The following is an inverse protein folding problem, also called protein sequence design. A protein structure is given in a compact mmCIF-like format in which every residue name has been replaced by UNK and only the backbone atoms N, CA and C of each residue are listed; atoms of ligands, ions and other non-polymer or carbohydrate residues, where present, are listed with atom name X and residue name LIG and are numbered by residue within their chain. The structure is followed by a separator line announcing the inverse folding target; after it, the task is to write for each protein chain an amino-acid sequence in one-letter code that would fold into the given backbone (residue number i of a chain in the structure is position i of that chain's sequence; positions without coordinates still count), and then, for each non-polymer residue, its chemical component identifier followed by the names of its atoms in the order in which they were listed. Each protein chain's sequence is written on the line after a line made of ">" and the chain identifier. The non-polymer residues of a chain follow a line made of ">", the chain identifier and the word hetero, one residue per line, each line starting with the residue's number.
data_IF_469398013464
#
_entry.id   IF_469398013464
#
_cell.length_a   1.000
_cell.length_b   1.000
_cell.length_c   1.000
_cell.angle_alpha   90.00
_cell.angle_beta   90.00
_cell.angle_gamma   90.00
#
_symmetry.space_group_name_H-M   'P 1'
#
loop_
_entity.id
_entity.type
_entity.pdbx_description
1 polymer ?
#
# COMPACT_ATOMS: atom_id res chain seq x y z
N UNK A 1 20.80 -2.82 -2.90
CA UNK A 1 21.75 -2.35 -2.99
C UNK A 1 21.93 -1.78 -4.65
N UNK A 2 21.51 -2.71 -5.68
CA UNK A 2 21.56 -2.27 -6.87
C UNK A 2 21.76 -0.51 -7.11
N UNK A 3 20.09 -0.53 -7.19
CA UNK A 3 19.72 1.15 -6.93
C UNK A 3 20.36 1.92 -6.37
N UNK A 4 20.84 1.79 -5.52
CA UNK A 4 21.57 2.91 -4.49
C UNK A 4 22.98 2.90 -5.05
N UNK A 5 23.93 2.11 -5.14
CA UNK A 5 25.16 2.50 -6.14
C UNK A 5 25.13 2.64 -7.43
N UNK A 6 23.75 2.93 -8.02
CA UNK A 6 23.24 2.90 -9.71
C UNK A 6 23.83 4.31 -9.75
N UNK A 7 24.08 4.54 -11.08
CA UNK A 7 23.67 6.34 -11.46
C UNK A 7 22.43 6.21 -11.58
N UNK A 8 22.17 7.70 -11.58
CA UNK A 8 20.66 8.43 -11.88
C UNK A 8 20.51 8.47 -13.21
N UNK A 9 19.25 7.29 -13.50
CA UNK A 9 18.82 7.61 -15.13
C UNK A 9 17.86 6.96 -14.78
N UNK A 10 16.83 6.79 -16.31
CA UNK A 10 15.52 6.53 -16.71
C UNK A 10 15.61 5.47 -17.39
N UNK A 11 14.42 4.65 -17.11
CA UNK A 11 13.45 4.75 -15.55
C UNK A 11 14.42 4.39 -14.47
N UNK A 12 13.60 5.22 -13.39
CA UNK A 12 14.91 4.26 -12.06
C UNK A 12 14.73 3.11 -11.95
N UNK A 13 16.40 3.01 -11.57
CA UNK A 13 16.46 1.64 -11.03
C UNK A 13 16.66 0.41 -11.90
N UNK A 14 16.28 1.09 -13.26
CA UNK A 14 16.69 -0.24 -14.46
C UNK A 14 17.79 -1.06 -14.27
N UNK A 15 17.34 -2.45 -14.17
CA UNK A 15 18.81 -3.33 -13.74
C UNK A 15 18.69 -4.62 -14.70
N UNK A 16 19.53 -4.16 -16.20
CA UNK A 16 19.93 -5.07 -17.14
C UNK A 16 19.84 -6.71 -16.46
N UNK A 17 20.20 -6.78 -15.52
CA UNK A 17 20.86 -8.45 -14.88
C UNK A 17 19.69 -8.98 -14.32
N UNK A 18 18.05 -7.87 -14.10
CA UNK A 18 17.14 -8.85 -13.46
C UNK A 18 15.84 -8.63 -14.17
N UNK A 19 15.09 -9.32 -14.04
CA UNK A 19 14.30 -10.18 -15.46
C UNK A 19 14.89 -10.57 -16.98
N UNK A 20 15.58 -11.36 -17.05
CA UNK A 20 16.18 -11.40 -17.92
C UNK A 20 16.12 -10.13 -19.37
N UNK A 21 15.73 -10.59 -20.07
CA UNK A 21 15.52 -9.25 -21.23
C UNK A 21 14.65 -8.09 -21.15
N UNK A 22 14.34 -7.68 -20.22
CA UNK A 22 13.01 -7.37 -19.79
C UNK A 22 13.90 -5.65 -18.94
N UNK A 23 14.93 -6.34 -18.42
CA UNK A 23 15.47 -5.43 -17.42
C UNK A 23 14.55 -4.04 -16.28
N UNK A 24 14.61 -5.25 -15.43
CA UNK A 24 13.00 -5.10 -14.40
C UNK A 24 13.95 -3.24 -13.85
N UNK A 25 12.68 -2.54 -12.97
CA UNK A 25 12.72 -1.21 -12.47
C UNK A 25 12.29 -1.54 -11.39
N UNK A 26 12.67 -0.11 -10.56
CA UNK A 26 12.36 -0.07 -8.91
C UNK A 26 11.27 -0.45 -9.34
N UNK A 27 10.47 0.22 -9.82
CA UNK A 27 8.50 0.14 -9.99
C UNK A 27 8.23 -1.49 -9.26
N UNK A 28 8.78 -2.15 -10.09
CA UNK A 28 8.31 -4.06 -10.29
C UNK A 28 9.04 -4.47 -8.86
N UNK A 29 9.74 -3.90 -8.19
CA UNK A 29 10.45 -4.04 -6.99
C UNK A 29 9.84 -4.31 -5.71
N UNK A 30 9.69 -5.35 -4.67
CA UNK A 30 9.73 -4.93 -3.35
C UNK A 30 10.48 -4.08 -2.17
N UNK A 31 11.15 -3.13 -3.34
CA UNK A 31 11.80 -2.43 -2.33
C UNK A 31 11.19 -0.97 -1.24
N UNK A 32 9.97 -0.90 -2.15
CA UNK A 32 9.30 0.89 -1.28
C UNK A 32 10.02 1.74 -2.20
N UNK A 33 9.28 1.08 -3.47
CA UNK A 33 10.14 2.61 -4.62
C UNK A 33 10.52 3.96 -3.74
N UNK A 34 9.17 4.68 -2.67
CA UNK A 34 9.53 5.80 -2.17
C UNK A 34 10.78 6.16 -1.32
N UNK A 35 10.95 5.08 -0.32
CA UNK A 35 11.86 4.93 0.58
C UNK A 35 13.69 4.47 -0.21
N UNK A 36 13.20 3.69 -1.00
CA UNK A 36 14.46 3.46 -2.17
C UNK A 36 14.97 5.04 -2.82
N UNK A 37 14.12 5.88 -3.54
CA UNK A 37 14.84 6.82 -3.36
C UNK A 37 14.88 8.24 -2.65
N UNK A 38 14.54 8.23 -1.86
CA UNK A 38 14.62 8.99 -0.33
C UNK A 38 16.31 8.88 0.06
N UNK A 39 16.55 7.62 0.26
CA UNK A 39 18.10 6.73 0.85
C UNK A 39 19.12 7.48 -0.12
N UNK A 40 18.40 6.94 -1.30
CA UNK A 40 19.44 7.37 -2.11
C UNK A 40 20.09 8.54 -2.10
N UNK A 41 19.44 9.14 -2.32
CA UNK A 41 19.72 10.79 -2.27
C UNK A 41 20.83 10.96 -0.69
N UNK A 42 20.93 9.98 0.10
CA UNK A 42 21.75 10.39 1.41
C UNK A 42 23.14 9.43 1.65
N UNK A 43 22.96 8.72 0.22
CA UNK A 43 23.93 6.90 0.17
C UNK A 43 25.62 7.32 0.44
N UNK A 44 26.04 8.62 -0.15
CA UNK A 44 27.76 8.92 0.69
C UNK A 44 27.76 9.41 1.99
N UNK A 45 26.60 9.14 2.76
CA UNK A 45 26.37 9.66 4.06
C UNK A 45 26.33 8.27 5.26
N UNK A 46 25.78 7.31 4.29
CA UNK A 46 25.11 6.22 5.03
C UNK A 46 26.34 4.92 5.03
N UNK A 47 25.82 4.33 6.12
CA UNK A 47 26.92 3.27 6.13
C UNK A 47 26.54 2.06 5.36
N UNK A 48 27.87 1.49 4.71
CA UNK A 48 27.50 0.06 3.39
C UNK A 48 26.54 -0.80 3.62
N UNK A 49 26.56 -1.27 5.22
CA UNK A 49 25.74 -2.34 5.20
C UNK A 49 23.84 -1.62 5.37
N UNK A 50 23.65 -0.56 5.38
CA UNK A 50 22.54 0.44 5.34
C UNK A 50 21.54 -0.39 4.60
N UNK A 51 19.91 -0.36 5.58
CA UNK A 51 19.03 -0.55 5.01
C UNK A 51 17.66 0.12 5.60
N UNK A 52 16.53 0.42 4.96
CA UNK A 52 15.68 1.11 5.63
C UNK A 52 14.43 0.41 6.17
N UNK A 53 14.26 -0.76 5.91
CA UNK A 53 13.15 -1.81 6.70
C UNK A 53 12.70 -1.35 7.59
N UNK A 54 13.90 -1.43 8.79
CA UNK A 54 12.99 -1.63 10.29
C UNK A 54 12.71 -0.23 10.71
N UNK A 55 12.66 0.94 9.90
CA UNK A 55 12.45 1.96 9.57
C UNK A 55 11.16 2.26 8.89
N UNK A 56 10.77 1.36 7.80
CA UNK A 56 9.40 1.66 7.05
C UNK A 56 8.46 0.80 8.19
N UNK A 57 8.91 -0.26 8.70
CA UNK A 57 8.11 -1.02 9.60
C UNK A 57 7.67 -0.46 10.59
N UNK A 58 8.39 0.39 11.06
CA UNK A 58 7.94 1.31 12.22
C UNK A 58 7.24 2.60 11.62
N UNK A 59 7.28 3.41 10.38
CA UNK A 59 6.42 3.95 9.95
C UNK A 59 4.81 3.41 9.55
N UNK A 60 4.96 2.24 8.78
CA UNK A 60 3.89 1.33 8.83
C UNK A 60 2.94 1.48 10.19
N UNK A 61 4.00 1.00 11.18
CA UNK A 61 2.81 1.03 12.55
C UNK A 61 2.40 2.28 13.19
N UNK A 62 3.22 3.22 13.06
CA UNK A 62 3.24 4.40 13.84
C UNK A 62 1.98 5.13 13.32
N UNK A 63 2.16 4.96 11.87
CA UNK A 63 0.90 5.88 10.91
C UNK A 63 0.01 4.99 10.89
N UNK A 64 -0.73 3.85 10.91
CA UNK A 64 -1.69 2.87 11.07
C UNK A 64 -2.28 3.56 12.31
N UNK A 65 -1.78 3.40 13.54
CA UNK A 65 -2.32 3.33 14.71
C UNK A 65 -2.65 5.02 14.54
N UNK A 66 -1.43 5.85 14.37
CA UNK A 66 -2.39 7.36 14.64
C UNK A 66 -3.12 7.94 13.85
N UNK A 67 -3.26 7.65 12.14
CA UNK A 67 -4.53 7.87 11.26
C UNK A 67 -5.73 6.99 11.64
N UNK A 68 -5.73 5.66 12.34
CA UNK A 68 -7.09 5.35 13.12
C UNK A 68 -7.60 5.80 13.82
N UNK A 69 -6.51 6.35 15.15
CA UNK A 69 -6.98 6.86 16.50
C UNK A 69 -7.51 8.45 15.38
N UNK A 70 -6.99 9.12 14.65
CA UNK A 70 -7.43 10.45 14.06
C UNK A 70 -8.74 9.88 13.60
N UNK A 71 -9.25 8.87 12.87
CA UNK A 71 -10.35 9.08 11.95
C UNK A 71 -11.48 8.47 13.58
N UNK A 72 -10.94 7.42 14.27
CA UNK A 72 -12.23 7.48 16.08
C UNK A 72 -12.15 8.62 16.57
N UNK A 73 -11.31 9.68 16.17
CA UNK A 73 -11.71 10.37 17.84
C UNK A 73 -12.45 11.65 16.58
N UNK A 74 -12.30 11.74 15.44
CA UNK A 74 -13.07 12.89 15.02
C UNK A 74 -14.64 12.02 14.81
N UNK A 75 -15.16 10.96 15.31
CA UNK A 75 -16.35 10.60 15.22
C UNK A 75 -16.63 10.27 16.63
N UNK A 76 -16.17 9.97 17.59
CA UNK A 76 -16.33 9.82 18.81
C UNK A 76 -15.87 11.28 20.08
N UNK A 77 -14.95 11.94 19.56
CA UNK A 77 -14.02 12.41 20.68
C UNK A 77 -13.64 12.17 22.42
N UNK A 78 -13.90 11.00 22.12
CA UNK A 78 -13.38 9.98 23.42
C UNK A 78 -11.35 9.93 22.84
N UNK A 79 -10.97 9.88 23.58
CA UNK A 79 -9.61 9.78 23.71
C UNK A 79 -9.03 8.24 23.83
N UNK A 80 -10.02 7.43 25.45
CA UNK A 80 -9.52 5.96 25.74
C UNK A 80 -10.19 5.33 24.17
N UNK A 81 -11.58 5.50 23.69
CA UNK A 81 -12.01 5.16 22.88
C UNK A 81 -11.15 4.60 21.42
N UNK A 82 -10.81 6.09 21.11
CA UNK A 82 -9.95 6.55 19.94
C UNK A 82 -8.78 5.46 19.89
N UNK A 83 -7.78 5.58 21.47
CA UNK A 83 -6.67 4.42 21.31
C UNK A 83 -7.01 3.07 21.98
N UNK A 84 -7.84 2.63 21.69
CA UNK A 84 -8.64 1.40 22.05
C UNK A 84 -8.72 0.55 21.04
N UNK A 85 -9.54 1.61 20.14
CA UNK A 85 -9.69 0.97 18.75
C UNK A 85 -8.42 1.21 17.79
N UNK A 86 -7.35 2.09 17.88
CA UNK A 86 -6.60 2.36 16.94
C UNK A 86 -5.54 1.02 17.36
N UNK A 87 -5.69 0.39 18.42
CA UNK A 87 -4.52 -0.67 18.29
C UNK A 87 -4.83 -2.12 17.70
N UNK A 88 -6.69 -2.16 17.57
CA UNK A 88 -7.74 -3.40 16.37
C UNK A 88 -6.67 -2.98 15.03
N UNK A 89 -6.62 -1.60 14.87
CA UNK A 89 -6.13 -1.69 13.48
C UNK A 89 -4.40 -1.81 13.17
N UNK A 90 -3.82 -1.18 14.35
CA UNK A 90 -2.05 -1.83 14.68
C UNK A 90 -1.98 -3.29 14.78
N UNK A 91 -3.14 -4.02 15.94
CA UNK A 91 -2.86 -5.41 15.53
C UNK A 91 -3.49 -6.20 14.88
N UNK A 92 -3.95 -5.63 13.86
CA UNK A 92 -4.78 -6.11 12.34
C UNK A 92 -3.64 -7.33 12.24
N UNK A 93 -4.25 -9.05 12.12
CA UNK A 93 -3.81 -10.05 11.86
C UNK A 93 -3.19 -10.20 10.46
N UNK A 94 -3.82 -9.50 9.16
CA UNK A 94 -3.28 -8.96 7.95
C UNK A 94 -1.96 -8.33 8.06
N UNK A 95 -2.00 -7.44 9.03
CA UNK A 95 -0.51 -6.26 9.10
C UNK A 95 0.64 -7.09 9.15
N UNK A 96 0.29 -7.65 10.63
CA UNK A 96 1.44 -8.97 10.94
C UNK A 96 1.71 -9.48 9.76
N UNK A 97 1.14 -10.64 9.31
CA UNK A 97 1.29 -11.58 8.31
C UNK A 97 2.07 -10.91 7.19
N UNK A 98 1.47 -9.41 6.93
CA UNK A 98 2.60 -8.91 5.33
C UNK A 98 4.14 -8.28 5.79
N UNK A 99 4.03 -8.08 7.35
CA UNK A 99 5.67 -8.31 7.87
C UNK A 99 6.61 -9.30 6.86
N UNK A 100 6.14 -10.39 7.04
CA UNK A 100 7.22 -11.84 6.67
C UNK A 100 7.38 -11.77 5.72
N UNK A 101 6.47 -11.30 4.79
CA UNK A 101 6.46 -11.75 3.42
C UNK A 101 6.66 -10.55 2.47
N UNK A 102 5.88 -9.68 2.83
CA UNK A 102 5.66 -8.09 1.19
C UNK A 102 5.79 -7.12 2.38
N UNK A 103 6.92 -6.67 2.65
CA UNK A 103 7.11 -5.05 3.44
C UNK A 103 6.58 -4.09 2.82
N UNK A 104 6.40 -4.02 1.70
CA UNK A 104 5.41 -2.97 0.75
C UNK A 104 4.14 -2.42 0.93
N UNK A 105 3.36 -4.37 1.43
CA UNK A 105 2.13 -4.44 1.41
C UNK A 105 1.68 -4.03 2.55
N UNK A 106 3.10 -3.77 3.78
CA UNK A 106 2.54 -3.62 5.24
C UNK A 106 1.65 -2.39 5.36
N UNK A 107 1.81 -1.18 4.13
CA UNK A 107 1.78 0.14 3.79
C UNK A 107 -0.31 0.77 4.19
N UNK A 108 -1.09 -0.37 5.09
CA UNK A 108 -2.54 -0.10 4.96
C UNK A 108 -2.71 1.58 5.56
N UNK A 109 -2.07 2.10 6.33
CA UNK A 109 -2.20 3.39 6.95
C UNK A 109 -2.65 4.28 5.52
N UNK A 110 -1.96 3.69 4.40
CA UNK A 110 -2.28 4.54 2.80
C UNK A 110 -4.09 4.26 2.64
N UNK A 111 -4.23 3.58 3.08
CA UNK A 111 -5.90 3.52 2.84
C UNK A 111 -6.48 4.22 4.32
N UNK A 112 -6.29 4.26 5.15
CA UNK A 112 -6.85 4.53 5.93
C UNK A 112 -6.61 6.37 6.34
N UNK A 113 -5.43 6.76 5.37
CA UNK A 113 -5.76 8.12 4.98
C UNK A 113 -6.36 8.45 3.87
N UNK A 114 -6.79 7.76 2.98
CA UNK A 114 -7.89 8.11 1.89
C UNK A 114 -9.31 8.20 2.87
N UNK A 115 -9.52 7.16 3.99
CA UNK A 115 -11.01 7.53 4.84
C UNK A 115 -10.81 8.77 5.36
N UNK A 116 -9.53 8.85 5.69
CA UNK A 116 -9.53 10.31 7.26
C UNK A 116 -9.92 11.36 6.08
N UNK A 117 -9.33 12.00 4.72
CA UNK A 117 -9.60 12.63 3.82
C UNK A 117 -10.47 13.18 3.32
N UNK A 118 -11.70 12.17 3.93
CA UNK A 118 -12.89 11.87 3.33
C UNK A 118 -13.84 12.54 4.70
N UNK A 119 -13.32 11.82 6.11
CA UNK A 119 -13.82 12.49 7.50
C UNK A 119 -13.88 13.52 7.66
N UNK A 120 -12.74 14.66 7.37
CA UNK A 120 -12.20 16.03 7.29
C UNK A 120 -13.42 16.85 6.43
N UNK A 121 -13.79 18.09 6.69
CA UNK A 121 -14.84 18.56 5.85
C UNK A 121 -13.36 19.96 5.50
N UNK A 122 -13.02 20.63 6.66
CA UNK A 122 -12.48 21.48 6.85
C UNK A 122 -10.88 21.56 5.45
N UNK A 123 -10.78 20.10 5.34
CA UNK A 123 -9.43 20.52 4.14
C UNK A 123 -9.00 21.14 3.00
N UNK A 124 -8.27 22.81 3.29
CA UNK A 124 -8.06 23.24 2.40
C UNK A 124 -7.36 22.77 0.88
N UNK A 125 -8.07 22.14 0.01
CA UNK A 125 -7.13 21.84 -1.30
C UNK A 125 -7.05 20.44 -1.45
N UNK A 126 -8.48 20.02 -0.93
CA UNK A 126 -8.49 18.35 -0.56
C UNK A 126 -8.07 17.77 -1.74
N UNK A 127 -8.24 18.29 -3.05
CA UNK A 127 -7.78 17.40 -4.06
C UNK A 127 -6.69 17.67 -4.29
N UNK A 128 -5.56 18.46 -3.99
CA UNK A 128 -4.53 18.06 -3.87
C UNK A 128 -3.48 16.70 -3.30
N UNK A 129 -4.41 17.13 -1.99
CA UNK A 129 -4.26 15.65 -1.06
C UNK A 129 -4.09 14.07 -1.62
N UNK A 130 -5.55 14.38 -2.28
CA UNK A 130 -5.95 13.06 -3.08
C UNK A 130 -4.84 12.80 -3.76
N UNK A 131 -4.37 13.54 -4.79
CA UNK A 131 -3.69 13.27 -6.16
C UNK A 131 -2.33 12.95 -5.36
N UNK A 132 -1.72 13.92 -4.52
CA UNK A 132 -0.35 13.18 -3.37
C UNK A 132 -0.54 12.21 -2.66
N UNK A 133 -1.77 11.60 -2.18
CA UNK A 133 -1.71 10.15 -1.77
C UNK A 133 -1.85 9.53 -2.72
N UNK A 134 -2.72 9.26 -4.10
CA UNK A 134 -2.74 8.23 -4.59
C UNK A 134 -1.52 8.33 -5.70
N UNK A 135 -0.69 9.63 -5.85
CA UNK A 135 0.40 9.39 -6.50
C UNK A 135 2.10 8.52 -5.39
N UNK A 136 1.76 8.79 -4.07
CA UNK A 136 2.31 8.30 -2.77
C UNK A 136 1.97 7.03 -3.20
N UNK A 137 1.30 6.22 -3.32
CA UNK A 137 0.50 4.71 -3.03
C UNK A 137 1.11 4.07 -4.22
N UNK A 138 1.65 4.88 -5.50
CA UNK A 138 2.32 4.22 -6.77
C UNK A 138 3.77 3.82 -6.55
N UNK A 139 4.17 5.04 -5.51
CA UNK A 139 5.81 4.59 -4.94
C UNK A 139 5.93 3.68 -3.81
N UNK A 140 5.02 3.25 -3.18
CA UNK A 140 4.46 2.26 -2.56
C UNK A 140 4.61 0.97 -3.24
N UNK A 141 3.18 0.73 -3.38
CA UNK A 141 2.74 -0.71 -4.21
C UNK A 141 1.87 -0.42 -5.10
N UNK A 142 1.56 -0.64 -5.91
CA UNK A 142 0.22 -0.44 -6.93
C UNK A 142 -0.76 -0.91 -6.65
N UNK A 143 -1.26 -2.10 -5.70
CA UNK A 143 -2.48 -2.70 -5.04
C UNK A 143 -2.69 -1.38 -4.28
N UNK A 144 -2.26 -0.69 -3.57
CA UNK A 144 -2.87 0.77 -2.99
C UNK A 144 -3.42 1.59 -3.67
N UNK A 145 -2.65 2.01 -5.06
CA UNK A 145 -2.82 3.03 -5.56
C UNK A 145 -4.84 2.28 -6.48
N UNK A 146 -4.64 1.40 -6.81
CA UNK A 146 -5.83 0.76 -7.11
C UNK A 146 -6.97 0.66 -5.80
N UNK A 147 -6.95 0.33 -5.07
CA UNK A 147 -8.02 0.46 -4.10
C UNK A 147 -8.18 2.04 -3.50
N UNK A 148 -7.38 3.04 -3.65
CA UNK A 148 -7.30 4.41 -3.57
C UNK A 148 -8.20 4.78 -4.01
N UNK A 149 -7.48 4.29 -5.72
CA UNK A 149 -8.07 5.10 -6.69
C UNK A 149 -10.14 4.73 -7.12
N UNK A 150 -10.17 3.55 -5.90
CA UNK A 150 -11.75 3.11 -5.93
C UNK A 150 -12.28 3.84 -4.99
N UNK A 151 -11.51 4.22 -3.97
CA UNK A 151 -12.21 4.91 -2.91
C UNK A 151 -12.65 6.30 -3.29
N UNK A 152 -11.33 6.74 -3.78
CA UNK A 152 -11.57 7.85 -4.66
C UNK A 152 -12.83 8.43 -5.50
N UNK A 153 -13.02 7.58 -6.76
CA UNK A 153 -13.99 7.60 -7.36
C UNK A 153 -15.75 7.21 -6.43
N UNK A 154 -15.57 6.13 -5.73
CA UNK A 154 -16.40 6.43 -4.77
C UNK A 154 -17.25 7.47 -4.21
N UNK A 155 -16.03 8.06 -3.44
CA UNK A 155 -16.32 9.98 -2.61
C UNK A 155 -17.07 11.14 -4.12
N UNK A 156 -16.14 10.93 -5.14
CA UNK A 156 -16.13 12.01 -5.82
C UNK A 156 -17.34 12.11 -7.02
N UNK A 157 -18.11 10.69 -7.33
CA UNK A 157 -19.26 10.76 -7.94
C UNK A 157 -20.51 10.48 -6.42
N UNK A 158 -20.03 10.53 -5.61
CA UNK A 158 -21.06 10.97 -4.58
C UNK A 158 -21.23 12.32 -4.35
N UNK A 159 -20.22 12.93 -4.14
CA UNK A 159 -20.50 14.40 -4.44
C UNK A 159 -20.88 15.04 -5.58
N UNK A 160 -20.75 14.19 -6.90
CA UNK A 160 -21.22 14.89 -8.17
C UNK A 160 -22.38 14.81 -7.59
N UNK A 161 -23.32 13.98 -7.42
CA UNK A 161 -24.84 13.44 -7.25
C UNK A 161 -25.60 14.39 -6.49
N UNK A 162 -24.65 14.93 -5.54
CA UNK A 162 -24.97 16.09 -4.90
C UNK A 162 -25.23 16.96 -5.61
N UNK A 163 -24.41 17.99 -5.99
CA UNK A 163 -24.01 19.04 -6.57
C UNK A 163 -24.07 19.54 -7.86
N UNK A 164 -23.83 18.36 -8.82
CA UNK A 164 -24.36 18.61 -10.34
C UNK A 164 -23.17 19.01 -10.60
N UNK A 165 -21.85 19.42 -10.70
CA UNK A 165 -21.55 20.25 -11.12
C UNK A 165 -19.98 19.13 -11.44
N UNK A 166 -20.40 19.02 -12.86
CA UNK A 166 -19.22 18.30 -14.06
C UNK A 166 -17.68 18.99 -14.09
N UNK A 167 -18.02 20.50 -14.03
CA UNK A 167 -16.56 21.15 -14.20
C UNK A 167 -15.43 20.90 -13.33
N UNK A 168 -16.21 20.70 -11.79
CA UNK A 168 -15.40 20.81 -10.44
C UNK A 168 -14.91 19.52 -10.94
N UNK A 169 -15.71 18.11 -10.87
CA UNK A 169 -15.52 16.62 -11.10
C UNK A 169 -14.54 16.21 -11.62
N UNK A 170 -14.50 16.78 -13.80
CA UNK A 170 -13.37 16.51 -14.17
C UNK A 170 -12.02 17.00 -13.87
N UNK A 171 -12.53 18.37 -13.49
CA UNK A 171 -10.89 19.27 -12.94
C UNK A 171 -10.18 18.03 -11.32
N UNK A 172 -11.03 17.40 -10.65
CA UNK A 172 -9.98 16.47 -10.02
C UNK A 172 -10.25 15.45 -10.18
N UNK A 173 -11.01 14.57 -11.11
CA UNK A 173 -10.34 13.52 -11.79
C UNK A 173 -9.33 13.81 -12.83
N UNK A 174 -8.87 15.21 -13.67
CA UNK A 174 -7.71 15.53 -14.60
C UNK A 174 -6.19 15.64 -13.80
N UNK A 175 -6.39 16.29 -12.29
CA UNK A 175 -5.34 16.33 -11.36
C UNK A 175 -4.73 15.43 -10.96
N UNK A 176 -5.86 14.39 -10.03
CA UNK A 176 -5.60 13.03 -9.75
C UNK A 176 -5.06 12.35 -10.58
N UNK A 177 -5.50 12.29 -11.98
CA UNK A 177 -5.28 11.09 -12.31
C UNK A 177 -3.48 11.72 -13.53
N UNK A 178 -3.73 12.88 -13.88
CA UNK A 178 -2.59 13.39 -14.17
C UNK A 178 -1.33 13.41 -13.66
N UNK A 179 -1.60 13.58 -12.31
CA UNK A 179 -0.17 13.63 -11.28
C UNK A 179 -0.12 11.93 -10.96
N UNK A 180 -1.03 10.53 -10.90
CA UNK A 180 -0.68 9.36 -10.87
C UNK A 180 0.17 8.64 -12.25
N UNK A 181 -0.17 9.15 -13.52
CA UNK A 181 0.39 8.87 -14.77
C UNK A 181 1.68 9.72 -14.78
N UNK A 182 2.00 11.08 -14.14
CA UNK A 182 3.08 11.01 -14.54
C UNK A 182 4.03 11.08 -13.56
N UNK A 183 3.68 10.55 -12.19
CA UNK A 183 4.61 10.00 -11.48
C UNK A 183 4.77 8.67 -11.62
N UNK A 184 3.86 7.53 -11.75
CA UNK A 184 4.17 5.96 -12.75
C UNK A 184 5.12 5.90 -13.97
N UNK A 185 4.28 7.52 -14.62
CA UNK A 185 6.30 7.61 -15.81
C UNK A 185 7.23 7.88 -15.19
N UNK A 186 7.58 8.79 -14.48
CA UNK A 186 8.62 8.98 -13.94
C UNK A 186 9.68 7.83 -13.41
N UNK A 187 9.25 6.64 -12.54
CA UNK A 187 9.71 5.55 -11.96
C UNK A 187 9.68 4.33 -12.43
N UNK A 188 8.87 4.89 -14.26
CA UNK A 188 8.96 3.67 -15.07
C UNK A 188 8.32 2.27 -15.39
N UNK A 189 7.22 2.98 -14.89
CA UNK A 189 5.66 1.99 -15.13
C UNK A 189 5.65 1.12 -16.57
N UNK A 190 5.52 2.51 -17.08
CA UNK A 190 5.70 1.85 -19.02
C UNK A 190 6.64 1.72 -19.46
N UNK A 191 7.89 1.38 -19.20
CA UNK A 191 8.85 1.09 -19.47
C UNK A 191 9.16 -0.50 -20.08
N UNK A 192 7.97 -1.09 -19.09
CA UNK A 192 8.22 -2.76 -19.62
C UNK A 192 6.56 -3.27 -20.20
N UNK A 193 7.18 -3.94 -21.34
CA UNK A 193 6.29 -4.51 -22.47
C UNK A 193 5.06 -5.02 -21.35
N UNK A 194 3.81 -4.48 -21.77
CA UNK A 194 2.45 -4.95 -21.23
C UNK A 194 2.43 -6.83 -21.12
N UNK A 195 2.82 -7.19 -22.29
CA UNK A 195 2.81 -8.93 -22.12
C UNK A 195 4.16 -9.38 -21.42
N UNK A 196 4.87 -8.91 -21.39
CA UNK A 196 5.97 -9.40 -20.32
C UNK A 196 5.74 -9.16 -18.80
N UNK A 197 5.02 -8.16 -18.25
CA UNK A 197 4.36 -8.02 -16.82
C UNK A 197 3.25 -8.77 -16.37
N UNK A 198 2.71 -9.92 -17.39
CA UNK A 198 1.84 -11.11 -17.64
C UNK A 198 2.36 -11.96 -16.66
N UNK A 199 2.52 -12.21 -15.60
CA UNK A 199 3.13 -13.28 -14.77
C UNK A 199 2.34 -14.56 -14.28
N UNK A 200 2.66 -15.43 -13.93
CA UNK A 200 2.48 -16.69 -13.86
C UNK A 200 1.59 -16.68 -13.42
N UNK A 201 1.40 -15.69 -12.04
CA UNK A 201 0.63 -15.94 -10.75
C UNK A 201 -0.80 -15.72 -11.19
N UNK A 202 -1.25 -15.35 -12.43
CA UNK A 202 -2.78 -15.30 -11.94
C UNK A 202 -3.30 -16.98 -12.27
N UNK A 203 -3.86 -17.05 -10.85
CA UNK A 203 -4.68 -18.62 -10.89
C UNK A 203 -4.06 -19.47 -9.75
N UNK A 204 -3.03 -18.72 -9.40
CA UNK A 204 -2.06 -19.91 -8.36
C UNK A 204 -2.81 -19.05 -7.05
N UNK A 205 -2.50 -17.88 -7.05
CA UNK A 205 -2.69 -17.34 -5.53
C UNK A 205 -4.17 -16.44 -5.42
N UNK A 206 -4.58 -17.36 -5.07
CA UNK A 206 -6.30 -17.21 -4.62
C UNK A 206 -6.75 -16.60 -3.21
N UNK A 207 -7.74 -15.81 -3.17
CA UNK A 207 -8.82 -15.89 -2.24
C UNK A 207 -9.07 -16.76 -1.63
N UNK A 208 -9.18 -17.45 -0.77
CA UNK A 208 -10.18 -18.35 0.08
C UNK A 208 -11.01 -17.64 0.84
N UNK A 209 -12.27 -17.83 1.08
CA UNK A 209 -13.43 -17.34 1.39
C UNK A 209 -13.44 -18.15 3.35
N UNK A 210 -12.90 -18.98 3.28
CA UNK A 210 -12.50 -19.77 4.46
C UNK A 210 -11.35 -18.87 5.30
N UNK A 211 -10.28 -18.53 4.27
CA UNK A 211 -9.23 -17.54 5.27
C UNK A 211 -9.45 -16.82 5.70
N UNK A 212 -10.83 -15.70 5.59
CA UNK A 212 -11.40 -14.47 6.20
C UNK A 212 -11.54 -15.53 7.87
N UNK A 213 -12.17 -17.03 8.19
CA UNK A 213 -12.42 -17.16 9.36
C UNK A 213 -11.56 -17.64 10.11
N UNK A 214 -10.77 -18.61 9.44
CA UNK A 214 -9.65 -19.23 9.85
C UNK A 214 -8.31 -18.89 9.79
N UNK A 215 -7.70 -18.39 8.55
CA UNK A 215 -6.41 -16.99 8.52
C UNK A 215 -5.09 -18.87 8.96
N UNK A 216 -5.59 -19.94 8.50
CA UNK A 216 -4.81 -20.96 8.10
C UNK A 216 -3.51 -20.73 7.61
N UNK A 217 -2.05 -20.97 7.63
CA UNK A 217 -1.16 -20.64 6.91
C UNK A 217 0.46 -21.43 6.97
N UNK A 218 0.70 -21.81 5.38
CA UNK A 218 1.63 -23.13 5.89
C UNK A 218 2.89 -22.06 6.44
N UNK A 219 3.92 -22.88 6.89
CA UNK A 219 4.78 -22.07 7.29
C UNK A 219 6.30 -23.25 7.31
N UNK A 220 7.61 -23.20 7.31
CA UNK A 220 8.27 -23.95 6.87
C UNK A 220 8.69 -24.82 8.06
N UNK A 221 8.14 -25.04 9.34
CA UNK A 221 7.60 -25.98 10.40
C UNK A 221 6.47 -26.00 10.52
N UNK A 222 5.53 -26.13 9.55
CA UNK A 222 3.96 -26.60 10.02
C UNK A 222 3.37 -25.59 9.38
N UNK A 223 2.12 -25.76 9.97
CA UNK A 223 0.77 -24.95 9.80
C UNK A 223 0.66 -24.29 11.04
N UNK A 224 0.53 -23.26 10.96
CA UNK A 224 -0.05 -21.94 12.15
C UNK A 224 -1.43 -21.95 11.72
N UNK A 225 -2.54 -21.49 12.68
CA UNK A 225 -3.87 -21.61 12.59
C UNK A 225 -4.15 -20.00 13.54
N UNK A 226 -4.56 -19.26 12.99
CA UNK A 226 -4.84 -17.80 13.57
C UNK A 226 -6.12 -17.71 14.96
N UNK A 227 -6.94 -18.63 14.29
CA UNK A 227 -8.26 -18.86 14.93
C UNK A 227 -8.44 -20.13 15.85
N UNK A 228 -8.54 -19.88 16.87
CA UNK A 228 -8.93 -20.96 17.88
C UNK A 228 -10.17 -21.52 17.15
N UNK A 229 -11.40 -20.75 17.19
CA UNK A 229 -12.60 -21.49 16.59
C UNK A 229 -12.72 -22.25 15.71
N UNK A 230 -11.46 -21.72 14.30
CA UNK A 230 -11.95 -22.50 13.32
C UNK A 230 -10.77 -22.65 12.83
N UNK A 231 -9.73 -23.27 13.66
CA UNK A 231 -8.34 -24.11 13.31
C UNK A 231 -8.31 -24.86 12.51
N UNK A 232 -9.37 -25.62 12.21
CA UNK A 232 -9.96 -26.90 10.71
C UNK A 232 -10.03 -26.06 9.44
N UNK A 233 -9.86 -25.39 9.56
CA UNK A 233 -9.72 -24.58 7.65
C UNK A 233 -9.13 -24.79 6.91
N UNK A 234 -8.94 -25.11 5.63
CA UNK A 234 -7.93 -25.34 5.06
C UNK A 234 -6.76 -24.53 4.63
N UNK A 235 -5.40 -25.11 4.50
CA UNK A 235 -4.57 -24.06 4.86
C UNK A 235 -4.21 -23.25 3.39
N UNK A 236 -3.82 -22.36 3.50
CA UNK A 236 -4.23 -21.14 2.52
C UNK A 236 -2.88 -21.21 1.81
N UNK A 237 -2.38 -20.21 0.71
CA UNK A 237 -1.62 -20.20 0.36
C UNK A 237 -1.24 -18.71 0.87
N UNK A 238 0.22 -18.15 0.95
CA UNK A 238 0.44 -17.06 1.36
C UNK A 238 -0.05 -15.49 1.36
N UNK A 239 -0.68 -15.91 0.09
CA UNK A 239 -1.31 -14.28 -0.33
C UNK A 239 -2.70 -14.41 0.15
N UNK A 240 -3.53 -15.55 0.22
CA UNK A 240 -4.94 -15.99 0.58
C UNK A 240 -5.42 -15.53 2.01
N UNK A 241 -4.14 -14.98 2.39
CA UNK A 241 -4.41 -15.20 4.12
C UNK A 241 -5.25 -13.82 4.36
N UNK A 242 -6.86 -13.52 4.37
CA UNK A 242 -7.55 -12.56 4.46
C UNK A 242 -8.23 -12.75 5.79
N UNK A 243 -7.43 -13.22 7.12
CA UNK A 243 -8.10 -13.61 8.50
C UNK A 243 -8.91 -12.25 9.04
N UNK A 244 -9.92 -11.92 9.50
CA UNK A 244 -10.52 -10.73 10.51
C UNK A 244 -10.37 -10.83 11.57
N UNK A 245 -9.78 -11.78 12.41
CA UNK A 245 -9.63 -11.44 13.61
C UNK A 245 -10.39 -12.23 14.71
N UNK A 246 -11.37 -12.69 14.62
CA UNK A 246 -12.37 -13.73 14.93
C UNK A 246 -11.75 -14.71 16.12
N UNK A 247 -11.02 -14.59 16.74
CA UNK A 247 -10.39 -15.50 18.28
C UNK A 247 -9.47 -16.52 17.87
#
# INVERSE_FOLDING_TARGET
>A
KFFSNDVWRFPLGSNPNYGMDISSGIAFSGSVPIMAIFFKLFINILPDNFHYFSLWIFICFFLQSYIAFLIIYNKTENILFSIIGSLFFLLSPILINRLTFHLSLSAHWIILMGFYLETKKDIFNKDIYWAALISLSSLVHFYFTIILLGIFFLFTFNNLNKDLNFRVFYKKIFLVLGSLIFTMFLIGYFHVPFTDALGYGYGNYTLDLAGILGGNTSVSNGEISWSYFFSNTPTLDYEGFAYLGLG
#
